data_IF_691378203002
#
_entry.id   IF_691378203002
#
_cell.length_a   1.000
_cell.length_b   1.000
_cell.length_c   1.000
_cell.angle_alpha   90.00
_cell.angle_beta   90.00
_cell.angle_gamma   90.00
#
_symmetry.space_group_name_H-M   'P 1'
#
loop_
_entity.id
_entity.type
_entity.pdbx_description
1 polymer ?
#
# COMPACT_ATOMS: atom_id res chain seq x y z
N UNK A 1 -8.47 14.35 22.61
CA UNK A 1 -7.13 14.57 22.13
C UNK A 1 -6.62 13.34 21.36
N UNK A 2 -6.57 12.97 20.34
CA UNK A 2 -6.51 12.08 19.41
C UNK A 2 -4.89 11.89 19.63
N UNK A 3 -3.82 10.43 20.12
CA UNK A 3 -2.90 10.79 20.24
C UNK A 3 -2.20 9.69 18.60
N UNK A 4 -1.77 10.28 18.07
CA UNK A 4 -1.09 9.94 16.54
C UNK A 4 0.26 8.99 17.17
N UNK A 5 0.24 8.47 17.03
CA UNK A 5 1.77 7.37 17.12
C UNK A 5 2.40 7.30 15.66
N UNK A 6 3.69 7.78 15.73
CA UNK A 6 4.11 7.34 14.24
C UNK A 6 5.25 6.65 14.07
N UNK A 7 5.84 5.58 14.07
CA UNK A 7 7.07 5.14 13.92
C UNK A 7 7.90 4.89 12.77
N UNK A 8 8.95 4.49 12.17
CA UNK A 8 9.29 4.87 10.82
C UNK A 8 10.80 3.89 10.87
N UNK A 9 11.18 3.06 9.92
CA UNK A 9 12.60 2.14 9.46
C UNK A 9 12.57 2.61 8.54
N UNK A 10 14.15 3.62 8.50
CA UNK A 10 14.67 3.84 7.42
C UNK A 10 15.67 2.76 6.68
N UNK A 11 16.48 2.55 7.64
CA UNK A 11 17.77 1.40 7.34
C UNK A 11 17.34 -0.06 8.24
N UNK A 12 18.76 -0.51 7.66
CA UNK A 12 18.30 -2.43 7.63
C UNK A 12 16.69 -2.69 7.84
N UNK A 13 16.00 -2.25 7.28
CA UNK A 13 14.41 -2.80 6.93
C UNK A 13 14.61 -4.45 6.43
N UNK A 14 14.72 -5.04 7.64
CA UNK A 14 14.34 -6.72 7.59
C UNK A 14 13.28 -7.24 8.06
N UNK A 15 13.04 -8.93 7.75
CA UNK A 15 11.52 -8.89 8.55
C UNK A 15 12.13 -9.27 9.85
N UNK A 16 13.20 -8.96 10.76
CA UNK A 16 13.44 -9.31 11.85
C UNK A 16 13.26 -8.03 12.69
N UNK A 17 13.20 -6.68 12.07
CA UNK A 17 13.33 -5.16 12.54
C UNK A 17 11.76 -4.93 12.35
N UNK A 18 11.11 -5.49 11.17
CA UNK A 18 9.48 -5.27 10.99
C UNK A 18 8.94 -5.99 12.02
N UNK A 19 9.14 -7.29 12.82
CA UNK A 19 8.12 -7.71 13.50
C UNK A 19 8.79 -7.73 14.59
N UNK A 20 10.21 -6.81 15.26
CA UNK A 20 9.87 -6.32 16.54
C UNK A 20 9.20 -5.18 16.70
N UNK A 21 9.38 -4.41 15.43
CA UNK A 21 8.75 -2.89 15.82
C UNK A 21 6.98 -3.49 16.00
N UNK A 22 6.70 -4.36 15.23
CA UNK A 22 5.04 -4.84 15.44
C UNK A 22 4.75 -4.92 16.58
N UNK A 23 5.67 -6.06 17.47
CA UNK A 23 5.38 -6.39 18.26
C UNK A 23 5.33 -5.38 19.72
N UNK A 24 6.26 -4.42 18.97
CA UNK A 24 6.47 -3.52 20.12
C UNK A 24 5.74 -2.43 20.44
N UNK A 25 4.77 -2.50 19.52
CA UNK A 25 3.57 -1.68 19.07
C UNK A 25 2.48 -2.23 18.97
N UNK A 26 2.35 -3.66 19.01
CA UNK A 26 1.05 -4.29 19.03
C UNK A 26 -0.06 -3.79 17.49
N UNK A 27 0.71 -3.53 16.36
CA UNK A 27 0.43 -3.93 14.80
C UNK A 27 0.31 -2.40 14.56
N UNK A 28 0.02 -1.72 13.39
CA UNK A 28 -0.28 -0.42 12.74
C UNK A 28 -1.62 -0.65 12.30
N UNK A 29 -2.46 0.65 12.81
CA UNK A 29 -3.80 0.90 11.74
C UNK A 29 -3.45 0.98 10.25
N UNK A 30 -2.16 2.14 10.16
CA UNK A 30 -1.55 2.40 8.75
C UNK A 30 -0.37 2.49 8.49
N UNK A 31 0.27 1.48 7.52
CA UNK A 31 1.22 1.47 7.18
C UNK A 31 1.90 1.89 5.79
N UNK A 32 2.92 2.73 5.83
CA UNK A 32 3.18 3.06 4.41
C UNK A 32 4.23 2.62 3.88
N UNK A 33 4.62 2.32 2.88
CA UNK A 33 5.84 1.91 2.57
C UNK A 33 6.28 2.72 1.32
N UNK A 34 7.58 2.91 1.56
CA UNK A 34 8.59 3.60 0.12
C UNK A 34 9.14 2.94 -0.29
N UNK A 35 9.19 2.75 -1.32
CA UNK A 35 10.36 1.63 -1.92
C UNK A 35 10.06 1.23 -3.35
N UNK A 36 10.99 0.02 -4.19
CA UNK A 36 10.80 -0.35 -5.49
C UNK A 36 9.47 -1.29 -5.62
N UNK A 37 8.37 -1.07 -6.30
CA UNK A 37 7.31 -2.02 -6.25
C UNK A 37 7.73 -2.68 -7.73
N UNK A 38 7.90 -4.50 -7.19
CA UNK A 38 7.71 -5.20 -8.29
C UNK A 38 7.15 -6.45 -8.31
N UNK A 39 6.04 -7.01 -8.85
CA UNK A 39 5.00 -8.17 -8.64
C UNK A 39 4.64 -8.84 -7.91
N UNK A 40 4.55 -7.98 -7.48
CA UNK A 40 4.44 -8.78 -5.47
C UNK A 40 4.94 -8.64 -4.92
N UNK A 41 6.12 -7.68 -4.85
CA UNK A 41 7.56 -7.43 -4.42
C UNK A 41 7.76 -6.26 -3.78
N UNK A 42 7.80 -6.04 -2.38
CA UNK A 42 8.26 -5.20 -1.54
C UNK A 42 9.86 -5.62 -1.08
N UNK A 43 10.42 -4.90 -1.70
CA UNK A 43 12.40 -5.02 -1.16
C UNK A 43 12.56 -4.74 0.16
N UNK A 44 12.80 -5.32 0.96
CA UNK A 44 14.16 -5.09 2.15
C UNK A 44 15.24 -4.81 1.89
N UNK A 45 15.60 -3.86 2.27
CA UNK A 45 16.96 -3.24 2.41
C UNK A 45 18.02 -3.91 3.09
N UNK A 46 17.90 -4.61 4.54
CA UNK A 46 18.98 -4.98 5.31
C UNK A 46 19.14 -6.80 4.54
N UNK A 47 18.43 -7.53 4.12
CA UNK A 47 18.75 -8.66 3.93
C UNK A 47 19.11 -9.69 2.46
N UNK A 48 19.42 -10.74 2.41
CA UNK A 48 19.63 -11.20 0.95
C UNK A 48 18.48 -11.94 0.39
N UNK A 49 18.01 -12.15 1.11
CA UNK A 49 16.14 -12.75 0.54
C UNK A 49 15.50 -11.48 0.72
N UNK A 50 15.57 -10.50 -0.04
CA UNK A 50 15.06 -8.60 0.33
C UNK A 50 13.57 -9.19 0.07
N UNK A 51 13.29 -10.06 -0.83
CA UNK A 51 11.67 -10.30 -1.98
C UNK A 51 10.65 -10.28 -0.26
N UNK A 52 9.61 -9.33 -0.18
CA UNK A 52 8.45 -9.89 0.68
C UNK A 52 7.21 -9.33 -0.24
N UNK A 53 6.47 -10.79 -0.27
CA UNK A 53 5.11 -10.42 -0.73
C UNK A 53 4.35 -9.69 0.18
N UNK A 54 3.17 -8.86 -0.42
CA UNK A 54 1.94 -8.32 0.44
C UNK A 54 1.16 -9.41 1.50
N UNK A 55 0.97 -10.48 0.94
CA UNK A 55 0.31 -11.51 1.89
C UNK A 55 1.92 -12.05 3.14
N UNK A 56 3.02 -11.98 2.54
CA UNK A 56 4.20 -12.02 3.44
C UNK A 56 3.92 -11.18 4.17
N UNK A 57 3.86 -9.80 4.20
CA UNK A 57 3.47 -8.81 5.32
C UNK A 57 3.16 -8.56 6.39
N UNK A 58 1.49 -9.10 5.43
CA UNK A 58 0.45 -9.12 6.61
C UNK A 58 0.61 -10.93 7.90
N UNK A 59 1.27 -11.71 7.27
CA UNK A 59 1.89 -12.89 7.27
C UNK A 59 3.11 -12.42 8.78
N UNK A 60 3.93 -11.70 8.71
CA UNK A 60 4.74 -11.13 9.54
C UNK A 60 4.29 -10.23 10.62
N UNK A 61 3.11 -9.31 10.59
CA UNK A 61 2.56 -8.40 11.36
C UNK A 61 1.31 -9.72 11.86
N UNK A 62 0.82 -10.63 11.60
CA UNK A 62 0.50 -11.91 12.80
C UNK A 62 1.31 -12.05 13.52
N UNK A 63 2.45 -13.12 12.64
CA UNK A 63 2.89 -13.74 13.58
C UNK A 63 4.27 -12.97 14.59
N UNK A 64 3.80 -11.59 14.68
CA UNK A 64 4.87 -10.74 15.85
C UNK A 64 3.83 -10.45 16.83
N UNK A 65 2.19 -11.21 16.50
CA UNK A 65 1.20 -10.48 17.57
C UNK A 65 0.63 -9.54 17.32
N UNK A 66 0.70 -8.91 15.75
CA UNK A 66 -0.41 -7.59 15.70
C UNK A 66 -1.08 -8.00 15.01
N UNK A 67 -2.30 -7.03 15.03
CA UNK A 67 -3.35 -6.76 14.00
C UNK A 67 -2.96 -6.60 12.40
N UNK A 68 -3.88 -7.19 11.36
CA UNK A 68 -3.82 -6.58 10.26
C UNK A 68 -4.13 -5.08 9.90
N UNK A 69 -3.29 -4.28 9.01
CA UNK A 69 -3.52 -3.07 9.17
C UNK A 69 -4.37 -2.71 8.42
N UNK A 70 -5.16 -1.52 8.58
CA UNK A 70 -6.76 -1.29 7.79
C UNK A 70 -6.19 -0.77 6.57
N UNK A 71 -5.14 0.56 6.34
CA UNK A 71 -4.81 0.81 5.44
C UNK A 71 -3.04 0.53 4.76
N UNK A 72 -3.32 0.51 3.73
CA UNK A 72 -1.67 0.34 3.63
C UNK A 72 -1.46 1.18 2.62
N UNK A 73 -0.74 2.27 2.38
CA UNK A 73 0.01 2.94 1.33
C UNK A 73 1.18 2.86 0.98
N UNK A 74 1.15 2.45 -0.71
CA UNK A 74 2.63 1.52 -1.41
C UNK A 74 2.94 2.72 -2.19
N UNK A 75 3.95 3.50 -2.02
CA UNK A 75 4.68 4.75 -2.38
C UNK A 75 5.68 4.16 -3.46
N UNK A 76 5.33 3.52 -4.42
CA UNK A 76 6.25 2.09 -5.20
C UNK A 76 5.24 2.17 -6.21
N UNK A 77 6.30 2.16 -7.18
CA UNK A 77 5.93 2.16 -9.12
C UNK A 77 5.59 0.84 -9.50
N UNK A 78 4.64 0.55 -10.28
CA UNK A 78 3.78 -0.71 -10.49
C UNK A 78 2.95 -1.47 -9.29
N UNK A 79 3.34 -0.67 -8.27
CA UNK A 79 2.44 -1.73 -7.14
C UNK A 79 1.33 -2.05 -6.98
N UNK A 80 0.28 -1.23 -8.04
CA UNK A 80 -1.01 -1.80 -8.79
C UNK A 80 -1.07 -1.96 -9.72
N UNK A 81 0.22 -2.53 -10.66
CA UNK A 81 0.01 -2.71 -11.83
C UNK A 81 -0.55 -4.22 -12.21
N UNK A 82 -1.96 -4.40 -13.18
CA UNK A 82 -2.05 -6.04 -13.50
C UNK A 82 -1.45 -6.55 -14.75
N UNK A 83 -1.20 -7.83 -14.86
CA UNK A 83 0.05 -8.36 -15.79
C UNK A 83 -0.57 -8.17 -17.41
N UNK A 84 -1.97 -8.47 -17.43
CA UNK A 84 -3.12 -8.60 -18.37
C UNK A 84 -4.42 -7.32 -18.58
N UNK A 85 -4.49 -7.17 -19.87
CA UNK A 85 -6.25 -6.77 -20.43
C UNK A 85 -6.98 -7.61 -19.76
N UNK A 86 -6.93 -8.90 -19.68
CA UNK A 86 -7.92 -10.11 -19.42
C UNK A 86 -8.17 -9.98 -18.01
N UNK A 87 -6.98 -9.62 -17.02
CA UNK A 87 -6.88 -9.65 -15.76
C UNK A 87 -7.76 -8.25 -15.21
N UNK A 88 -7.54 -7.28 -15.90
CA UNK A 88 -8.32 -6.16 -15.94
C UNK A 88 -9.74 -5.87 -15.85
N UNK A 89 -10.29 -6.78 -17.00
CA UNK A 89 -11.29 -7.35 -17.47
C UNK A 89 -12.09 -7.94 -16.43
N UNK A 90 -11.23 -8.73 -15.79
CA UNK A 90 -12.05 -9.94 -15.08
C UNK A 90 -12.31 -9.56 -13.42
N UNK A 91 -11.33 -8.65 -13.18
CA UNK A 91 -11.85 -7.31 -11.78
C UNK A 91 -12.70 -6.35 -12.31
N UNK A 92 -12.80 -5.42 -13.55
CA UNK A 92 -13.82 -5.10 -13.21
C UNK A 92 -15.52 -5.61 -13.61
N UNK A 93 -15.31 -6.61 -14.34
CA UNK A 93 -16.30 -7.57 -14.42
C UNK A 93 -16.45 -7.71 -12.76
N UNK A 94 -16.07 -8.06 -12.07
CA UNK A 94 -16.18 -8.32 -10.24
C UNK A 94 -16.64 -7.11 -9.61
N UNK A 95 -16.06 -5.91 -9.80
CA UNK A 95 -16.68 -4.48 -8.93
C UNK A 95 -18.17 -4.79 -8.72
N UNK A 96 -18.19 -4.58 -7.68
CA UNK A 96 -19.57 -5.20 -6.90
C UNK A 96 -19.73 -5.99 -5.82
N UNK A 97 -19.08 -7.06 -5.68
CA UNK A 97 -18.79 -8.12 -5.05
C UNK A 97 -17.23 -8.07 -3.95
N UNK A 98 -18.10 -8.19 -2.49
CA UNK A 98 -16.86 -8.39 -1.69
C UNK A 98 -15.84 -9.33 -2.19
N UNK A 99 -15.71 -10.30 -2.90
CA UNK A 99 -14.65 -11.55 -2.87
C UNK A 99 -14.09 -11.50 -4.65
N UNK A 100 -12.73 -11.61 -4.44
CA UNK A 100 -12.25 -11.64 -5.94
C UNK A 100 -12.11 -13.22 -6.23
N UNK A 101 -12.46 -13.16 -7.75
CA UNK A 101 -12.37 -14.30 -8.45
C UNK A 101 -11.46 -15.16 -8.37
N UNK A 102 -11.45 -16.62 -7.75
CA UNK A 102 -10.57 -17.23 -7.77
C UNK A 102 -9.38 -17.52 -8.47
N UNK A 103 -9.65 -17.38 -9.82
CA UNK A 103 -9.02 -17.70 -11.17
C UNK A 103 -7.40 -16.37 -10.62
N UNK A 104 -7.81 -15.66 -10.28
CA UNK A 104 -6.92 -14.40 -9.68
C UNK A 104 -6.30 -14.96 -8.30
N UNK A 105 -6.71 -15.24 -7.43
CA UNK A 105 -6.63 -15.04 -5.66
C UNK A 105 -5.36 -16.09 -5.31
N UNK A 106 -5.18 -17.41 -6.76
CA UNK A 106 -4.40 -18.64 -6.32
C UNK A 106 -2.79 -18.19 -6.98
N UNK A 107 -2.58 -17.52 -8.38
CA UNK A 107 -1.19 -17.54 -9.15
C UNK A 107 -0.28 -16.49 -8.45
N UNK A 108 0.86 -17.16 -7.61
CA UNK A 108 1.81 -16.45 -7.05
C UNK A 108 2.87 -15.69 -8.72
N UNK A 109 2.93 -14.51 -8.58
CA UNK A 109 3.53 -13.87 -9.75
C UNK A 109 2.53 -13.54 -11.10
N UNK A 110 1.18 -13.67 -10.71
CA UNK A 110 0.01 -13.04 -11.41
C UNK A 110 -0.39 -11.87 -10.88
N UNK A 111 -0.08 -11.31 -9.70
CA UNK A 111 -0.81 -10.52 -9.20
C UNK A 111 0.15 -8.97 -8.65
N UNK A 112 -0.57 -8.07 -8.71
CA UNK A 112 -0.09 -6.60 -7.83
C UNK A 112 -0.02 -6.84 -6.39
N UNK A 113 0.56 -5.78 -5.67
CA UNK A 113 1.22 -6.19 -4.30
C UNK A 113 0.25 -5.92 -3.75
N UNK A 114 -0.73 -4.83 -4.09
CA UNK A 114 -1.96 -4.38 -3.49
C UNK A 114 -2.86 -5.54 -3.58
N UNK A 115 -3.43 -6.28 -4.33
CA UNK A 115 -4.16 -7.33 -4.57
C UNK A 115 -3.95 -8.25 -3.77
N UNK A 116 -2.50 -8.86 -3.48
CA UNK A 116 -1.70 -9.62 -2.27
C UNK A 116 -2.36 -8.79 -0.81
N UNK A 117 -2.01 -8.21 -0.73
CA UNK A 117 -2.58 -7.28 0.47
C UNK A 117 -4.04 -7.18 0.70
N UNK A 118 -4.67 -6.88 -0.19
CA UNK A 118 -6.35 -7.01 -0.18
C UNK A 118 -6.50 -8.72 0.22
N UNK A 119 -6.27 -9.27 -0.17
CA UNK A 119 -6.90 -11.12 -0.35
C UNK A 119 -6.25 -11.49 0.99
N UNK A 120 -5.11 -10.69 1.57
CA UNK A 120 -4.76 -10.86 3.23
C UNK A 120 -5.40 -10.58 4.07
N UNK A 121 -6.54 -9.55 3.82
CA UNK A 121 -7.17 -9.04 4.67
C UNK A 121 -7.15 -7.79 4.95
N UNK A 122 -6.18 -7.06 3.95
CA UNK A 122 -6.09 -5.38 4.66
C UNK A 122 -7.26 -4.79 3.81
N UNK A 123 -7.87 -3.83 4.54
CA UNK A 123 -9.64 -3.22 4.31
C UNK A 123 -9.37 -2.68 2.84
N UNK A 124 -8.35 -1.57 3.00
CA UNK A 124 -7.78 -0.65 1.63
C UNK A 124 -6.40 -0.73 1.61
N UNK A 125 -6.57 0.08 0.11
CA UNK A 125 -4.89 -0.37 -0.33
C UNK A 125 -4.93 0.93 -0.98
N UNK A 126 -4.18 1.72 -1.15
CA UNK A 126 -3.25 3.07 -1.94
C UNK A 126 -2.14 2.14 -2.88
N UNK A 127 -2.28 2.18 -4.31
CA UNK A 127 -1.26 1.74 -4.95
C UNK A 127 -0.75 2.58 -5.80
N UNK A 128 0.28 2.50 -6.56
CA UNK A 128 0.51 3.51 -8.15
C UNK A 128 0.40 2.26 -8.55
N UNK A 129 -0.22 2.02 -10.43
CA UNK A 129 -0.70 1.27 -11.55
C UNK A 129 0.19 1.43 -12.68
N UNK A 130 1.35 2.77 -12.65
CA UNK A 130 2.48 2.94 -13.27
C UNK A 130 3.65 3.51 -12.99
N UNK A 131 4.95 3.81 -13.66
CA UNK A 131 5.53 4.31 -12.76
C UNK A 131 5.66 5.97 -12.41
N UNK A 132 6.12 6.41 -11.02
CA UNK A 132 5.61 7.58 -10.49
C UNK A 132 7.22 8.06 -10.44
N UNK A 133 7.24 9.68 -10.54
CA UNK A 133 8.65 10.24 -10.08
C UNK A 133 8.67 10.52 -8.53
N UNK A 134 10.19 10.50 -7.73
CA UNK A 134 9.68 10.96 -6.35
C UNK A 134 8.57 11.99 -6.17
N UNK A 135 8.82 13.26 -6.67
CA UNK A 135 8.28 14.43 -6.50
C UNK A 135 7.24 14.15 -6.64
N UNK A 136 6.32 13.75 -7.25
CA UNK A 136 4.65 12.89 -7.15
C UNK A 136 4.21 12.06 -6.03
N UNK A 137 5.10 11.15 -5.50
CA UNK A 137 4.58 10.20 -5.19
C UNK A 137 4.97 11.13 -3.34
N UNK A 138 5.84 11.33 -3.05
CA UNK A 138 5.75 12.72 -1.59
C UNK A 138 4.87 13.37 -2.18
N UNK A 139 4.21 14.20 -2.70
CA UNK A 139 3.86 14.99 -3.05
C UNK A 139 2.17 14.35 -2.66
N UNK A 140 1.61 13.52 -3.15
CA UNK A 140 0.70 12.67 -3.30
C UNK A 140 0.21 12.00 -1.83
N UNK A 141 1.43 11.64 -1.32
CA UNK A 141 1.66 10.75 0.14
C UNK A 141 1.31 11.99 0.84
N UNK A 142 1.97 13.58 0.67
CA UNK A 142 1.17 14.26 2.19
C UNK A 142 0.02 14.70 1.92
N UNK A 143 -0.51 14.87 0.53
CA UNK A 143 -1.84 15.20 0.63
C UNK A 143 -2.82 14.72 1.28
N UNK A 144 -2.48 13.16 0.85
CA UNK A 144 -3.09 12.02 1.31
C UNK A 144 -3.42 11.73 2.92
N UNK A 145 -2.37 12.07 3.47
CA UNK A 145 -2.26 12.47 4.96
C UNK A 145 -3.09 13.24 5.78
N UNK A 146 -2.85 14.54 5.09
CA UNK A 146 -3.68 15.49 5.24
C UNK A 146 -4.93 15.19 5.21
N UNK A 147 -6.07 14.87 4.08
CA UNK A 147 -7.03 14.24 3.75
C UNK A 147 -7.58 13.42 4.88
N UNK A 148 -6.72 12.31 5.31
CA UNK A 148 -7.15 11.54 5.90
C UNK A 148 -7.14 11.67 6.97
N UNK A 149 -6.51 12.66 7.57
CA UNK A 149 -6.62 12.71 9.22
C UNK A 149 -7.40 14.06 9.21
N UNK A 150 -7.89 14.45 8.66
CA UNK A 150 -8.48 15.86 8.41
C UNK A 150 -10.06 14.96 8.37
N UNK A 151 -10.58 14.24 7.65
CA UNK A 151 -11.62 13.48 7.10
C UNK A 151 -11.92 12.47 7.90
N UNK A 152 -11.35 11.85 9.31
CA UNK A 152 -11.91 11.19 10.34
C UNK A 152 -11.26 9.47 9.53
N UNK A 153 -10.75 9.70 9.04
CA UNK A 153 -9.40 8.17 8.37
C UNK A 153 -10.19 7.71 7.21
N UNK A 154 -11.23 8.22 6.91
CA UNK A 154 -11.73 7.61 5.23
C UNK A 154 -10.79 7.91 4.03
N UNK A 155 -10.05 6.63 3.64
CA UNK A 155 -8.91 6.79 2.65
C UNK A 155 -9.31 6.98 1.52
N UNK A 156 -10.68 6.27 0.95
CA UNK A 156 -11.36 6.72 -0.42
C UNK A 156 -11.70 8.06 -0.72
N UNK A 157 -12.04 8.88 0.24
CA UNK A 157 -12.27 9.77 0.03
C UNK A 157 -11.03 11.61 0.35
N UNK A 158 -10.14 10.58 0.99
CA UNK A 158 -8.89 11.18 1.29
C UNK A 158 -8.20 11.42 0.26
N UNK A 159 -8.09 10.18 -0.58
CA UNK A 159 -7.60 9.77 -1.65
C UNK A 159 -8.24 10.63 -3.43
N UNK A 160 -8.93 10.74 -3.25
CA UNK A 160 -9.76 11.45 -4.50
C UNK A 160 -9.66 13.12 -3.90
N UNK A 161 -9.64 13.88 -3.10
CA UNK A 161 -9.44 14.71 -2.45
C UNK A 161 -7.59 15.13 -2.66
N UNK A 162 -6.89 14.81 -2.65
CA UNK A 162 -5.50 14.62 -2.96
C UNK A 162 -5.33 14.85 -3.99
N UNK A 163 -6.04 13.26 -4.93
CA UNK A 163 -5.72 13.47 -6.27
C UNK A 163 -6.29 15.07 -7.54
N UNK A 164 -7.44 15.32 -6.74
CA UNK A 164 -7.87 16.39 -7.56
C UNK A 164 -7.47 17.59 -6.78
N UNK A 165 -6.60 17.87 -5.68
CA UNK A 165 -6.30 18.85 -5.38
C UNK A 165 -4.99 19.31 -5.97
N UNK A 166 -4.06 17.88 -6.40
CA UNK A 166 -2.73 17.72 -6.87
C UNK A 166 -2.68 18.40 -7.99
N UNK A 167 -3.81 17.70 -9.08
CA UNK A 167 -4.28 18.45 -10.28
C UNK A 167 -4.77 19.69 -10.73
N UNK A 168 -5.13 20.37 -9.61
CA UNK A 168 -5.15 22.14 -9.53
C UNK A 168 -3.85 22.89 -9.81
N UNK A 169 -2.98 21.88 -8.37
CA UNK A 169 -1.57 22.72 -8.41
C UNK A 169 -1.10 22.50 -9.58
N UNK A 170 -0.77 21.45 -10.33
CA UNK A 170 -0.34 21.42 -11.24
C UNK A 170 -0.79 22.01 -12.64
N UNK A 171 -2.07 22.65 -12.74
CA UNK A 171 -2.17 23.71 -13.72
C UNK A 171 -2.05 25.18 -12.94
N UNK A 172 -1.93 25.71 -11.84
CA UNK A 172 -1.23 26.67 -11.14
C UNK A 172 -0.03 27.04 -11.34
N UNK A 173 0.90 25.85 -11.90
CA UNK A 173 2.13 26.10 -11.83
C UNK A 173 2.84 26.05 -13.30
N UNK A 174 1.77 26.04 -14.62
CA UNK A 174 1.79 26.11 -15.85
C UNK A 174 1.36 27.52 -16.55
N UNK A 175 0.38 28.19 -15.76
CA UNK A 175 0.06 29.81 -15.79
C UNK A 175 1.22 30.87 -15.29
#
# INVERSE_FOLDING_TARGET
MLLLQIDSICYGVTRATIAEQVRAAKGYHIVHWSGHGHHDSLVLSGEENNQLSGAGLVKLFQQAGGFVPSVVFLSASHSGAFLSVAQEAEITNTTGHKDLPKSIANKQGYTSTALALLTAGVSQVVAMRYSVGDAYARQLALLFYQHLLAEQYNADAALATARSQRRLLSVMRLS
#
